data_IF_438662872095
#
_entry.id   IF_438662872095
#
_cell.length_a   1.000
_cell.length_b   1.000
_cell.length_c   1.000
_cell.angle_alpha   90.00
_cell.angle_beta   90.00
_cell.angle_gamma   90.00
#
_symmetry.space_group_name_H-M   'P 1'
#
loop_
_entity.id
_entity.type
_entity.pdbx_description
1 polymer ?
#
# COMPACT_ATOMS: atom_id res chain seq x y z
N UNK A 1 -7.03 -18.82 13.47
CA UNK A 1 -6.29 -18.47 12.06
C UNK A 1 -5.38 -17.88 11.90
N UNK A 2 -3.73 -18.28 11.15
CA UNK A 2 -3.31 -16.70 10.85
C UNK A 2 -3.37 -16.10 10.11
N UNK A 3 -3.50 -15.05 9.78
CA UNK A 3 -3.82 -14.18 8.52
C UNK A 3 -2.42 -13.86 7.41
N UNK A 4 -3.09 -14.10 6.56
CA UNK A 4 -2.29 -14.12 5.38
C UNK A 4 -1.84 -13.34 5.06
N UNK A 5 -0.61 -12.18 4.09
CA UNK A 5 -0.01 -11.14 3.65
C UNK A 5 0.73 -11.61 2.04
N UNK A 6 0.28 -10.55 1.22
CA UNK A 6 1.17 -10.38 0.11
C UNK A 6 1.87 -9.33 -0.29
N UNK A 7 3.24 -9.17 -0.59
CA UNK A 7 3.75 -7.98 -0.80
C UNK A 7 4.42 -8.13 -2.42
N UNK A 8 4.22 -6.33 -2.74
CA UNK A 8 3.96 -6.01 -4.19
C UNK A 8 5.14 -4.77 -4.07
N UNK A 9 6.51 -5.74 -4.29
CA UNK A 9 7.40 -4.24 -4.16
C UNK A 9 7.13 -3.63 -5.86
N UNK A 10 7.22 -2.50 -5.94
CA UNK A 10 7.22 -1.78 -7.20
C UNK A 10 8.36 -0.96 -7.55
N UNK A 11 9.20 -1.17 -8.68
CA UNK A 11 10.40 -0.50 -9.56
C UNK A 11 10.25 0.40 -10.32
N UNK A 12 10.02 1.62 -10.62
CA UNK A 12 9.71 2.19 -11.59
C UNK A 12 9.57 3.93 -11.40
N UNK A 13 10.79 4.87 -11.40
CA UNK A 13 10.77 6.02 -11.91
C UNK A 13 11.60 6.32 -12.73
N UNK A 14 10.71 5.42 -14.18
CA UNK A 14 11.32 6.07 -15.47
C UNK A 14 10.80 6.47 -16.22
N UNK A 15 9.52 6.50 -16.20
CA UNK A 15 7.93 6.83 -16.57
C UNK A 15 7.48 8.04 -16.47
N UNK A 16 6.77 8.44 -16.70
CA UNK A 16 5.35 9.70 -16.45
C UNK A 16 4.42 8.86 -15.03
N UNK A 17 4.33 9.81 -13.89
CA UNK A 17 3.35 9.01 -13.09
C UNK A 17 2.73 7.95 -13.11
N UNK A 18 1.67 8.94 -14.12
CA UNK A 18 0.58 8.07 -14.32
C UNK A 18 0.88 6.48 -14.76
N UNK A 19 2.04 6.28 -15.83
CA UNK A 19 1.90 5.04 -16.70
C UNK A 19 2.61 3.97 -15.33
N UNK A 20 3.53 4.44 -13.92
CA UNK A 20 3.72 3.36 -12.76
C UNK A 20 2.74 3.52 -12.46
N UNK A 21 1.59 3.86 -11.75
CA UNK A 21 0.82 4.02 -11.15
C UNK A 21 -0.39 3.11 -11.84
N UNK A 22 -0.35 2.98 -13.05
CA UNK A 22 -0.90 2.07 -13.74
C UNK A 22 -0.69 0.15 -13.51
N UNK A 23 0.64 0.50 -13.87
CA UNK A 23 1.10 -0.88 -13.85
C UNK A 23 0.58 -1.67 -12.66
N UNK A 24 0.81 -0.74 -11.66
CA UNK A 24 0.88 -1.26 -9.85
C UNK A 24 -0.90 -1.36 -9.70
N UNK A 25 -1.70 -0.76 -10.39
CA UNK A 25 -3.03 -1.51 -9.71
C UNK A 25 -2.97 -2.10 -10.67
N UNK A 26 -2.51 -2.86 -11.99
CA UNK A 26 -3.07 -4.40 -12.47
C UNK A 26 -2.44 -5.10 -11.60
N UNK A 27 -0.83 -4.63 -10.94
CA UNK A 27 -0.22 -6.22 -10.49
C UNK A 27 -1.55 -6.46 -8.86
N UNK A 28 -1.69 -5.32 -8.64
CA UNK A 28 -2.95 -5.23 -6.72
C UNK A 28 -4.41 -5.88 -7.79
N UNK A 29 -4.77 -5.47 -8.86
CA UNK A 29 -6.11 -6.03 -9.42
C UNK A 29 -6.03 -7.74 -9.28
N UNK A 30 -5.03 -8.02 -10.37
CA UNK A 30 -4.72 -9.20 -10.47
C UNK A 30 -4.56 -10.48 -8.79
N UNK A 31 -4.37 -9.59 -8.04
CA UNK A 31 -4.53 -10.57 -6.58
C UNK A 31 -5.85 -10.03 -5.91
N UNK A 32 -6.44 -8.98 -6.20
CA UNK A 32 -7.76 -8.77 -5.78
C UNK A 32 -8.95 -9.91 -6.96
N UNK A 33 -8.56 -10.40 -7.90
CA UNK A 33 -9.13 -11.26 -8.37
C UNK A 33 -9.10 -12.17 -8.00
N UNK A 34 -8.14 -13.08 -7.79
CA UNK A 34 -8.05 -13.94 -6.78
C UNK A 34 -8.48 -14.35 -4.90
N UNK A 35 -9.20 -13.10 -4.94
CA UNK A 35 -9.33 -12.92 -3.45
C UNK A 35 -11.05 -13.77 -4.00
N UNK A 36 -11.65 -13.92 -2.36
CA UNK A 36 -12.95 -14.65 -2.61
C UNK A 36 -13.58 -13.03 -3.20
N UNK A 37 -15.52 -13.02 -2.60
CA UNK A 37 -16.39 -12.34 -2.63
C UNK A 37 -16.46 -11.55 -1.00
N UNK A 38 -16.68 -10.33 -0.59
CA UNK A 38 -16.72 -10.28 0.61
C UNK A 38 -16.03 -8.80 0.54
N UNK A 39 -16.33 -8.03 1.83
CA UNK A 39 -15.73 -6.84 2.44
C UNK A 39 -14.06 -6.28 2.29
N UNK A 40 -14.17 -5.49 1.37
CA UNK A 40 -12.64 -4.85 0.87
C UNK A 40 -12.46 -3.17 2.27
N UNK A 41 -10.91 -3.11 2.37
CA UNK A 41 -10.55 -1.92 2.71
C UNK A 41 -9.36 -1.52 1.87
N UNK A 42 -9.93 -0.66 1.05
CA UNK A 42 -8.80 0.35 0.34
C UNK A 42 -7.99 1.27 1.41
N UNK A 43 -7.03 1.39 1.56
CA UNK A 43 -6.28 2.22 2.37
C UNK A 43 -5.80 3.79 1.72
N UNK A 44 -6.27 4.74 2.07
CA UNK A 44 -6.09 6.01 1.51
C UNK A 44 -6.02 5.67 -0.17
N UNK A 45 -7.60 5.85 -0.48
CA UNK A 45 -8.24 5.50 -2.02
C UNK A 45 -7.68 7.04 -2.73
N UNK A 46 -7.30 8.58 -2.06
CA UNK A 46 -7.25 9.41 -3.03
C UNK A 46 -7.87 9.78 -3.80
N UNK A 47 -7.80 10.49 -4.97
CA UNK A 47 -7.85 10.29 -5.97
C UNK A 47 -9.26 9.48 -6.74
N UNK A 48 -9.45 8.37 -6.06
CA UNK A 48 -10.03 7.36 -6.39
C UNK A 48 -10.10 6.47 -7.79
N UNK A 49 -9.04 6.34 -8.29
CA UNK A 49 -8.49 5.56 -9.70
C UNK A 49 -8.36 4.44 -9.30
N UNK A 50 -7.95 3.59 -8.41
CA UNK A 50 -7.60 2.12 -8.06
C UNK A 50 -8.80 1.99 -7.33
N UNK A 51 -9.50 2.55 -6.71
CA UNK A 51 -11.01 2.70 -6.04
C UNK A 51 -12.19 2.34 -7.77
N UNK A 52 -12.10 2.90 -8.32
CA UNK A 52 -13.17 2.46 -10.08
C UNK A 52 -12.72 1.48 -10.33
N UNK A 53 -11.46 1.16 -10.14
CA UNK A 53 -11.11 -0.37 -11.26
C UNK A 53 -11.12 -1.40 -10.03
N UNK A 54 -11.10 -0.93 -9.16
CA UNK A 54 -12.21 -1.80 -8.08
C UNK A 54 -13.23 -2.60 -7.67
N UNK A 55 -14.34 -1.27 -8.15
CA UNK A 55 -15.51 -1.30 -8.25
C UNK A 55 -15.57 -2.06 -9.47
N UNK A 56 -15.28 -2.22 -10.71
CA UNK A 56 -15.47 -2.84 -11.92
C UNK A 56 -15.29 -4.19 -11.35
N UNK A 57 -14.53 -4.87 -10.61
CA UNK A 57 -14.27 -6.36 -10.31
C UNK A 57 -15.93 -6.75 -9.94
N UNK A 58 -16.84 -5.85 -9.82
CA UNK A 58 -17.97 -6.60 -8.83
C UNK A 58 -18.51 -7.33 -8.04
N UNK A 59 -17.09 -7.34 -7.35
CA UNK A 59 -16.74 -8.26 -6.03
C UNK A 59 -17.04 -8.21 -4.89
N UNK A 60 -16.46 -6.69 -4.52
CA UNK A 60 -16.64 -6.75 -3.18
C UNK A 60 -17.03 -5.15 -3.17
N UNK A 61 -18.06 -5.73 -1.61
CA UNK A 61 -18.70 -4.36 -0.83
C UNK A 61 -17.50 -3.74 0.09
N UNK A 62 -17.16 -2.44 -0.84
CA UNK A 62 -15.88 -1.66 -0.95
C UNK A 62 -15.98 -0.22 0.08
N UNK A 63 -14.86 -0.28 1.06
CA UNK A 63 -15.21 0.87 1.93
C UNK A 63 -13.16 1.69 2.16
N UNK A 64 -13.06 2.70 2.13
CA UNK A 64 -11.58 3.12 2.29
C UNK A 64 -11.64 4.49 3.45
N UNK A 65 -10.35 4.80 3.89
CA UNK A 65 -10.51 5.48 4.25
C UNK A 65 -9.25 6.67 3.77
N UNK A 66 -9.51 8.24 4.13
CA UNK A 66 -8.31 8.86 3.46
C UNK A 66 -8.25 10.39 4.44
N UNK A 67 -7.12 11.29 4.53
CA UNK A 67 -7.45 12.33 5.33
C UNK A 67 -8.19 13.71 4.32
N UNK A 68 -8.08 13.41 2.85
CA UNK A 68 -8.52 13.80 1.72
C UNK A 68 -9.33 13.47 1.08
N UNK A 69 -10.30 13.56 0.95
CA UNK A 69 -11.52 12.35 -0.64
C UNK A 69 -12.48 13.17 -0.57
N UNK A 70 -12.66 13.38 -2.05
CA UNK A 70 -14.10 13.82 -2.21
C UNK A 70 -15.10 13.02 -2.92
N UNK A 71 -15.48 12.25 -2.07
CA UNK A 71 -17.01 11.14 -1.72
C UNK A 71 -16.81 10.95 -0.38
N UNK A 72 -17.92 11.23 -0.09
CA UNK A 72 -18.64 10.76 1.05
C UNK A 72 -18.96 9.54 1.60
N UNK A 73 -18.49 8.77 0.71
CA UNK A 73 -18.56 6.98 1.06
C UNK A 73 -17.32 6.39 1.77
N UNK A 74 -16.52 7.80 1.48
CA UNK A 74 -14.69 7.19 2.07
C UNK A 74 -14.73 8.13 3.44
N UNK A 75 -14.43 7.63 4.44
CA UNK A 75 -14.50 7.96 5.79
C UNK A 75 -13.07 8.68 5.91
N UNK A 76 -13.32 9.95 6.73
CA UNK A 76 -11.96 10.99 7.12
C UNK A 76 -11.59 9.94 8.03
N UNK A 77 -10.03 9.95 8.01
CA UNK A 77 -8.70 9.09 8.68
C UNK A 77 -7.78 9.95 8.25
N UNK A 78 -6.67 10.39 9.04
CA UNK A 78 -5.75 10.39 9.45
C UNK A 78 -4.78 9.41 10.41
N UNK A 79 -3.84 8.92 8.77
CA UNK A 79 -3.21 7.76 8.77
C UNK A 79 -2.28 7.54 10.02
N UNK A 80 -1.69 8.93 10.12
CA UNK A 80 -0.62 9.49 11.02
C UNK A 80 -1.23 9.40 12.47
N UNK A 81 -2.11 10.03 12.80
CA UNK A 81 -2.70 10.13 14.35
C UNK A 81 -3.58 9.26 14.41
N UNK A 82 -4.56 8.72 13.91
CA UNK A 82 -5.81 8.36 13.95
C UNK A 82 -5.77 6.88 14.09
N UNK A 83 -6.55 5.61 14.42
CA UNK A 83 -6.96 4.72 14.72
C UNK A 83 -7.80 4.09 13.53
N UNK A 84 -7.75 3.13 12.80
CA UNK A 84 -8.58 2.89 11.52
C UNK A 84 -9.81 3.41 11.69
N UNK A 85 -10.88 3.89 10.97
CA UNK A 85 -12.56 3.96 11.71
C UNK A 85 -13.08 2.80 11.16
N UNK A 86 -12.97 1.70 11.44
CA UNK A 86 -13.92 0.33 11.52
C UNK A 86 -13.87 -0.58 12.27
N UNK A 87 -13.82 -1.20 13.22
CA UNK A 87 -14.31 -2.36 14.30
C UNK A 87 -13.26 -3.52 13.88
N UNK A 88 -12.76 -4.44 14.85
CA UNK A 88 -12.33 -4.99 14.88
C UNK A 88 -12.56 -6.52 13.89
N UNK A 89 -11.55 -6.96 13.37
CA UNK A 89 -12.16 -8.15 12.26
C UNK A 89 -13.38 -7.72 11.29
N UNK A 90 -13.22 -6.62 10.75
CA UNK A 90 -14.62 -6.55 9.54
C UNK A 90 -14.11 -7.03 8.62
N UNK A 91 -12.95 -6.68 7.62
CA UNK A 91 -12.86 -7.07 6.73
C UNK A 91 -12.37 -8.15 6.00
N UNK A 92 -12.75 -8.83 4.52
CA UNK A 92 -12.19 -10.17 4.73
C UNK A 92 -10.72 -10.01 3.63
N UNK A 93 -10.42 -8.89 3.08
CA UNK A 93 -8.92 -8.71 2.19
C UNK A 93 -8.65 -6.88 2.86
N UNK A 94 -7.80 -6.69 3.03
CA UNK A 94 -7.48 -5.08 2.99
C UNK A 94 -6.19 -5.16 1.66
N UNK A 95 -6.16 -3.63 1.23
CA UNK A 95 -5.44 -3.73 0.32
C UNK A 95 -4.60 -2.27 0.43
N UNK A 96 -3.01 -2.08 0.64
CA UNK A 96 -3.02 -0.65 0.86
C UNK A 96 -1.68 -0.18 -0.44
N UNK A 97 -1.64 0.43 -1.50
CA UNK A 97 -1.21 0.68 -2.88
C UNK A 97 -0.62 1.73 -2.81
N UNK A 98 0.68 1.74 -2.56
CA UNK A 98 1.38 3.38 -2.21
C UNK A 98 1.25 3.41 -1.27
N UNK A 99 1.11 3.70 0.06
CA UNK A 99 0.52 4.49 0.99
C UNK A 99 1.52 4.25 1.87
N UNK A 100 1.92 3.35 2.27
CA UNK A 100 2.94 2.92 3.94
C UNK A 100 4.13 3.62 3.27
N UNK A 101 4.58 4.19 2.45
CA UNK A 101 6.13 5.29 2.14
C UNK A 101 5.73 6.67 2.63
N UNK A 102 4.66 6.97 2.59
CA UNK A 102 3.80 8.03 3.01
C UNK A 102 3.48 8.65 4.51
N UNK A 103 3.61 7.43 5.32
CA UNK A 103 3.38 6.95 6.65
C UNK A 103 4.66 7.27 8.11
N UNK A 104 4.42 8.12 8.65
CA UNK A 104 5.20 8.51 9.67
C UNK A 104 5.47 7.38 10.26
N UNK A 105 4.78 6.54 11.12
CA UNK A 105 4.46 5.12 11.77
C UNK A 105 4.23 4.05 10.83
N UNK A 106 4.84 3.27 10.17
CA UNK A 106 4.24 2.21 9.26
C UNK A 106 4.53 1.38 9.89
N UNK A 107 4.28 0.73 11.79
CA UNK A 107 4.62 -0.63 12.27
C UNK A 107 2.85 -0.03 12.85
N UNK A 108 2.61 0.88 13.32
CA UNK A 108 0.96 1.58 13.78
C UNK A 108 0.21 0.96 12.42
N UNK A 109 0.02 1.71 11.04
CA UNK A 109 -0.53 1.20 10.38
C UNK A 109 -0.86 -0.52 10.03
N UNK A 110 0.37 -0.90 10.04
CA UNK A 110 0.57 -2.56 9.62
C UNK A 110 -0.31 -3.09 10.81
N UNK A 111 -0.29 -2.49 12.57
CA UNK A 111 -0.99 -3.38 13.28
C UNK A 111 -2.44 -2.91 12.97
N UNK A 112 -3.10 -1.90 12.86
CA UNK A 112 -4.07 -0.98 12.51
C UNK A 112 -4.60 -1.89 11.03
N UNK A 113 -4.05 -1.96 9.97
CA UNK A 113 -4.88 -3.26 9.07
C UNK A 113 -4.94 -4.55 9.85
N UNK A 114 -3.88 -5.27 10.42
CA UNK A 114 -4.18 -6.06 11.45
C UNK A 114 -5.20 -6.53 11.91
N UNK A 115 -5.39 -5.48 12.65
CA UNK A 115 -6.84 -5.30 13.88
C UNK A 115 -8.20 -5.28 12.87
N UNK A 116 -8.28 -4.75 12.07
CA UNK A 116 -9.41 -3.94 10.89
C UNK A 116 -9.81 -5.65 10.59
N UNK A 117 -8.54 -6.42 9.89
CA UNK A 117 -8.37 -7.93 8.81
C UNK A 117 -9.35 -8.92 9.61
N UNK A 118 -10.29 -9.62 9.40
CA UNK A 118 -10.26 -11.30 10.19
C UNK A 118 -9.37 -12.39 10.08
N UNK A 119 -9.59 -13.47 10.93
CA UNK A 119 -8.59 -14.32 11.30
C UNK A 119 -8.38 -14.73 9.83
N UNK A 120 -7.58 -15.03 9.32
CA UNK A 120 -7.10 -15.78 7.59
C UNK A 120 -7.37 -14.95 6.35
N UNK A 121 -7.76 -13.10 7.01
CA UNK A 121 -7.92 -12.08 5.69
C UNK A 121 -6.82 -12.13 5.11
N UNK A 122 -6.52 -11.39 4.00
CA UNK A 122 -5.60 -10.80 2.93
C UNK A 122 -5.34 -9.55 3.30
N UNK A 123 -4.15 -9.34 3.86
CA UNK A 123 -3.33 -7.85 2.99
C UNK A 123 -2.65 -7.74 1.85
N UNK A 124 -3.13 -7.01 0.95
CA UNK A 124 -2.08 -7.03 -0.25
C UNK A 124 -1.46 -5.25 -0.15
N UNK A 125 -0.07 -5.83 -0.19
CA UNK A 125 0.60 -3.77 0.45
C UNK A 125 1.43 -3.67 -1.10
N UNK A 126 1.64 -2.66 -1.36
CA UNK A 126 3.19 -1.81 -2.07
C UNK A 126 3.66 -1.10 -1.18
N UNK A 127 4.69 -0.86 -2.10
CA UNK A 127 5.56 0.28 -2.02
C UNK A 127 6.47 0.23 -2.59
N UNK A 128 7.33 1.79 -3.25
CA UNK A 128 8.81 1.51 -4.04
C UNK A 128 9.66 0.68 -3.97
N UNK A 129 10.54 0.04 -4.88
CA UNK A 129 11.27 -0.62 -4.67
C UNK A 129 12.68 0.04 -4.89
N UNK A 130 13.32 0.93 -3.72
CA UNK A 130 14.36 0.74 -3.29
C UNK A 130 15.55 -0.14 -3.95
N UNK A 131 15.74 -1.29 -3.62
CA UNK A 131 16.33 -2.03 -4.01
C UNK A 131 17.41 -2.37 -4.72
N UNK A 132 16.74 -1.47 -6.28
CA UNK A 132 17.45 -1.32 -7.49
C UNK A 132 19.29 -0.99 -7.26
N UNK A 133 19.78 -1.76 -8.50
CA UNK A 133 21.34 -1.65 -8.60
C UNK A 133 21.22 0.36 -9.05
N UNK A 134 20.64 0.96 -9.67
CA UNK A 134 20.34 1.91 -9.90
C UNK A 134 20.15 2.93 -8.80
N UNK A 135 18.91 2.78 -7.92
CA UNK A 135 18.87 3.52 -6.89
C UNK A 135 20.19 3.17 -5.62
N UNK A 136 20.92 2.20 -5.37
CA UNK A 136 21.39 2.25 -4.78
C UNK A 136 22.86 2.68 -4.85
N UNK A 137 23.27 3.08 -6.29
CA UNK A 137 24.40 3.52 -7.11
C UNK A 137 23.80 4.99 -6.80
N UNK A 138 22.63 5.80 -7.48
CA UNK A 138 22.09 6.73 -6.81
C UNK A 138 22.34 6.93 -5.37
N UNK A 139 22.22 6.22 -4.63
CA UNK A 139 22.26 6.79 -2.62
C UNK A 139 23.52 6.66 -2.48
N UNK A 140 24.40 6.36 -2.96
CA UNK A 140 26.31 6.05 -2.80
C UNK A 140 26.58 7.42 -3.02
N UNK A 141 26.01 7.95 -4.33
CA UNK A 141 26.49 9.01 -4.86
C UNK A 141 25.83 10.32 -4.27
N UNK A 142 24.63 10.03 -3.93
CA UNK A 142 23.95 11.12 -3.76
C UNK A 142 23.48 11.62 -2.38
N UNK A 143 23.17 10.47 -1.91
CA UNK A 143 22.99 10.37 0.25
C UNK A 143 21.75 10.21 0.09
N UNK A 144 20.47 9.88 -1.01
CA UNK A 144 19.31 9.65 -0.83
C UNK A 144 18.90 8.88 -2.12
N UNK A 145 17.56 8.11 -1.75
CA UNK A 145 16.90 7.49 -2.95
C UNK A 145 15.81 8.10 -3.94
N UNK A 146 16.21 7.88 -5.73
CA UNK A 146 15.19 8.57 -6.20
C UNK A 146 13.42 8.70 -5.97
N UNK A 147 13.20 10.00 -5.77
CA UNK A 147 11.83 10.12 -4.87
C UNK A 147 11.66 9.88 -4.06
N UNK A 148 12.51 9.63 -2.91
CA UNK A 148 12.83 9.77 -1.50
C UNK A 148 13.45 11.32 -0.95
N UNK A 149 12.99 12.55 -1.51
CA UNK A 149 13.70 13.95 -1.82
C UNK A 149 12.96 14.77 -0.60
N UNK A 150 12.91 15.05 0.27
CA UNK A 150 12.75 16.09 1.43
C UNK A 150 12.63 17.38 0.93
N UNK A 151 11.80 17.40 -0.43
CA UNK A 151 11.62 18.75 -0.91
C UNK A 151 10.31 19.66 0.06
N UNK A 152 10.37 21.01 0.88
CA UNK A 152 9.64 21.36 1.55
C UNK A 152 8.60 21.76 1.30
N UNK A 153 7.60 21.53 0.18
CA UNK A 153 6.65 22.19 -0.19
C UNK A 153 5.34 21.26 -0.35
N UNK A 154 5.52 20.21 -0.20
CA UNK A 154 4.12 19.01 -0.07
C UNK A 154 3.97 18.30 0.65
N UNK A 155 4.00 18.28 1.89
CA UNK A 155 4.04 16.85 3.02
C UNK A 155 3.14 16.15 2.26
N UNK A 156 1.76 16.16 1.67
CA UNK A 156 0.96 14.79 1.53
C UNK A 156 1.52 14.18 0.33
N UNK A 157 2.38 14.19 -0.69
CA UNK A 157 2.76 13.36 -1.59
C UNK A 157 4.28 13.06 -1.18
N UNK A 158 5.14 13.31 0.03
CA UNK A 158 6.71 12.53 -0.05
C UNK A 158 6.45 11.16 0.71
N UNK A 159 7.42 10.79 -0.10
CA UNK A 159 7.99 9.46 -0.09
C UNK A 159 8.89 9.80 1.47
N UNK A 160 8.55 9.61 2.58
CA UNK A 160 9.17 9.62 3.41
C UNK A 160 9.90 8.50 3.97
N UNK A 161 9.30 7.47 3.84
CA UNK A 161 10.38 6.26 4.51
C UNK A 161 10.44 4.97 3.19
N UNK A 162 11.37 5.07 2.78
CA UNK A 162 12.31 4.34 2.10
C UNK A 162 12.46 2.69 2.89
N UNK A 163 11.24 2.35 2.57
CA UNK A 163 10.91 0.90 3.56
C UNK A 163 11.86 -0.18 2.50
N UNK A 164 12.83 -0.72 2.80
CA UNK A 164 13.81 -1.61 2.35
C UNK A 164 12.78 -3.19 2.40
N UNK A 165 13.21 -4.17 1.72
CA UNK A 165 12.22 -5.94 1.39
C UNK A 165 12.42 -5.97 3.00
N UNK A 166 13.69 -6.14 3.79
CA UNK A 166 13.75 -6.74 5.18
C UNK A 166 12.96 -6.02 6.08
N UNK A 167 12.60 -4.75 5.64
CA UNK A 167 12.10 -4.03 7.03
C UNK A 167 10.65 -4.34 7.02
N UNK A 168 10.09 -4.37 5.80
CA UNK A 168 8.75 -4.96 5.09
C UNK A 168 8.45 -6.13 5.76
N UNK A 169 9.56 -7.41 5.82
CA UNK A 169 9.21 -8.85 6.39
C UNK A 169 9.14 -8.13 7.57
N UNK A 170 9.75 -7.68 8.39
CA UNK A 170 10.10 -7.59 9.87
C UNK A 170 8.59 -6.91 10.66
N UNK A 171 8.31 -5.69 10.21
CA UNK A 171 7.07 -4.95 10.29
C UNK A 171 5.96 -6.09 10.25
N UNK A 172 5.79 -7.15 9.13
CA UNK A 172 4.56 -7.91 8.87
C UNK A 172 4.65 -8.96 9.32
N UNK A 173 5.95 -9.63 9.83
CA UNK A 173 5.86 -11.21 10.69
C UNK A 173 5.97 -10.56 12.10
N UNK A 174 5.98 -9.50 12.61
CA UNK A 174 5.85 -9.31 14.09
C UNK A 174 4.38 -9.09 14.41
N UNK A 175 3.78 -8.06 13.31
CA UNK A 175 2.45 -7.94 13.06
C UNK A 175 1.38 -9.39 13.16
N UNK A 176 2.32 -10.63 12.78
CA UNK A 176 1.61 -11.75 12.64
C UNK A 176 0.91 -12.06 11.58
N UNK A 177 1.61 -11.59 10.50
CA UNK A 177 1.25 -11.74 8.82
C UNK A 177 2.25 -12.66 8.45
N UNK A 178 1.72 -14.21 7.25
CA UNK A 178 2.65 -15.04 7.35
C UNK A 178 3.00 -14.82 5.44
N UNK A 179 3.61 -14.25 4.90
CA UNK A 179 4.11 -13.63 3.90
C UNK A 179 4.02 -14.76 3.02
N UNK A 180 3.21 -14.97 1.81
CA UNK A 180 2.53 -15.66 0.88
C UNK A 180 3.95 -15.87 -0.44
N UNK A 181 3.65 -14.46 -0.73
CA UNK A 181 4.38 -14.10 -2.06
C UNK A 181 5.32 -12.82 -2.13
N UNK A 182 5.96 -12.85 -2.78
CA UNK A 182 6.70 -11.18 -2.61
C UNK A 182 6.59 -10.60 -4.19
N UNK A 183 6.51 -10.14 -5.01
CA UNK A 183 6.81 -9.87 -6.48
C UNK A 183 7.20 -8.12 -6.58
N UNK A 184 8.11 -8.43 -7.32
CA UNK A 184 9.15 -7.54 -7.91
C UNK A 184 8.28 -6.69 -9.28
N UNK A 185 7.22 -5.51 -9.13
CA UNK A 185 7.67 -4.74 -10.38
C UNK A 185 8.20 -4.26 -11.25
N UNK A 186 8.86 -4.01 -12.22
CA UNK A 186 9.56 -3.03 -13.03
C UNK A 186 8.46 -2.60 -14.04
N UNK A 187 8.67 -1.50 -14.47
CA UNK A 187 7.65 -0.46 -15.67
C UNK A 187 8.77 -1.35 -16.47
N UNK A 188 7.79 -2.39 -17.80
CA UNK A 188 8.68 -2.56 -18.88
C UNK A 188 9.01 -1.24 -19.75
N UNK A 189 10.57 -1.64 -20.45
CA UNK A 189 10.85 -0.78 -20.66
C UNK A 189 10.13 -0.56 -22.16
#
# INVERSE_FOLDING_TARGET
>A
MISKSKIIKMSGYSKPEGETLYYLHKICLDELRKCEKGKLLEISPGQLRFWRQIKELNKFELYGCDIECNDDSIKYCNLNTDDLPYDNALFDDVVCCEVIEHIHNPWKLIAEMKRVLKPGGKLIISTPNISKMYDRIFYLFKGFFPGFQYERYNHAMQHINPINIKEMLLLLNENGFVINDIKYGSSPY
#
